data_IF_587631405898
#
_entry.id   IF_587631405898
#
_cell.length_a   1.000
_cell.length_b   1.000
_cell.length_c   1.000
_cell.angle_alpha   90.00
_cell.angle_beta   90.00
_cell.angle_gamma   90.00
#
_symmetry.space_group_name_H-M   'P 1'
#
loop_
_entity.id
_entity.type
_entity.pdbx_description
1 polymer ?
#
# COMPACT_ATOMS: atom_id res chain seq x y z
N UNK A 1 -23.16 3.78 -3.35
CA UNK A 1 -23.04 5.17 -3.07
C UNK A 1 -21.38 5.31 -3.58
N UNK A 2 -21.26 6.73 -3.97
CA UNK A 2 -19.92 7.38 -4.82
C UNK A 2 -19.31 7.52 -3.47
N UNK A 3 -18.00 7.37 -3.88
CA UNK A 3 -17.15 8.13 -2.85
C UNK A 3 -16.37 9.36 -3.19
N UNK A 4 -16.26 10.03 -2.93
CA UNK A 4 -15.05 11.01 -2.99
C UNK A 4 -13.90 11.20 -2.93
N UNK A 5 -13.32 11.33 -4.64
CA UNK A 5 -12.03 11.07 -4.79
C UNK A 5 -11.20 12.00 -4.21
N UNK A 6 -10.30 11.65 -3.56
CA UNK A 6 -9.20 13.02 -2.66
C UNK A 6 -8.92 13.64 -3.86
N UNK A 7 -9.11 15.20 -3.93
CA UNK A 7 -8.43 16.22 -4.67
C UNK A 7 -7.17 16.25 -4.46
N UNK A 8 -6.74 16.13 -3.61
CA UNK A 8 -5.42 16.49 -3.09
C UNK A 8 -4.74 15.70 -1.77
N UNK A 9 -3.17 15.16 -2.40
CA UNK A 9 -2.44 14.01 -1.45
C UNK A 9 -2.06 14.47 -0.26
N UNK A 10 -1.84 14.20 0.71
CA UNK A 10 -1.50 14.98 1.69
C UNK A 10 -0.49 14.03 2.16
N UNK A 11 1.15 14.65 2.04
CA UNK A 11 2.27 14.08 2.58
C UNK A 11 3.15 13.76 1.25
N UNK A 12 2.35 13.63 0.29
CA UNK A 12 3.06 13.47 -1.37
C UNK A 12 2.54 13.22 -2.45
N UNK A 13 2.84 12.75 -3.22
CA UNK A 13 1.89 12.66 -4.60
C UNK A 13 1.72 11.52 -4.87
N UNK A 14 2.26 10.50 -4.44
CA UNK A 14 2.67 9.24 -4.83
C UNK A 14 1.65 7.87 -5.42
N UNK A 15 0.74 8.56 -5.48
CA UNK A 15 -0.42 7.91 -5.57
C UNK A 15 -1.50 8.42 -6.42
N UNK A 16 -1.20 10.47 -6.62
CA UNK A 16 -2.07 10.65 -7.01
C UNK A 16 -2.68 10.41 -8.47
N UNK A 17 -2.12 9.82 -9.41
CA UNK A 17 -2.60 9.35 -10.69
C UNK A 17 -2.81 8.08 -10.62
N UNK A 18 -2.88 7.27 -9.46
CA UNK A 18 -3.01 6.01 -10.01
C UNK A 18 -5.03 5.58 -10.01
N UNK A 19 -5.21 4.74 -10.97
CA UNK A 19 -6.59 4.63 -11.03
C UNK A 19 -7.44 4.34 -9.64
N UNK A 20 -6.55 3.70 -8.70
CA UNK A 20 -7.20 3.33 -7.69
C UNK A 20 -6.40 3.44 -6.67
N UNK A 21 -6.47 4.30 -6.00
CA UNK A 21 -5.28 4.46 -4.49
C UNK A 21 -4.94 3.67 -3.92
N UNK A 22 -3.89 2.91 -3.29
CA UNK A 22 -3.72 1.57 -2.18
C UNK A 22 -4.87 1.91 -0.80
N UNK A 23 -4.99 3.46 -0.76
CA UNK A 23 -5.76 3.44 0.59
C UNK A 23 -7.28 3.07 0.24
N UNK A 24 -7.57 3.41 -0.82
CA UNK A 24 -8.78 2.58 -1.48
C UNK A 24 -9.09 1.38 -1.12
N UNK A 25 -7.87 0.69 -2.03
CA UNK A 25 -7.85 -0.79 -1.86
C UNK A 25 -8.34 -1.30 -0.84
N UNK A 26 -7.33 -0.84 -0.07
CA UNK A 26 -7.07 -1.66 1.42
C UNK A 26 -7.99 -1.80 2.34
N UNK A 27 -8.59 -0.38 2.33
CA UNK A 27 -9.99 -0.21 3.45
C UNK A 27 -11.20 -0.73 3.08
N UNK A 28 -11.44 -0.81 1.26
CA UNK A 28 -11.98 -1.27 0.93
C UNK A 28 -12.79 -3.09 0.88
N UNK A 29 -11.36 -3.31 1.52
CA UNK A 29 -11.34 -5.09 1.20
C UNK A 29 -10.60 -5.55 2.31
N UNK A 30 -11.10 -4.35 3.26
CA UNK A 30 -10.74 -4.65 5.11
C UNK A 30 -9.12 -5.63 5.35
N UNK A 31 -8.33 -4.74 4.82
CA UNK A 31 -6.59 -5.85 4.84
C UNK A 31 -6.22 -5.38 6.26
N UNK A 32 -5.58 -6.83 6.65
CA UNK A 32 -5.00 -5.99 7.60
C UNK A 32 -3.66 -5.39 7.61
N UNK A 33 -2.63 -4.94 8.45
CA UNK A 33 -1.81 -3.59 7.95
C UNK A 33 -0.65 -4.34 7.71
N UNK A 34 -0.38 -5.35 7.47
CA UNK A 34 0.88 -5.80 7.39
C UNK A 34 0.81 -5.79 5.47
N UNK A 35 -0.63 -6.83 5.16
CA UNK A 35 -0.78 -6.61 3.85
C UNK A 35 -1.25 -5.34 3.16
N UNK A 36 -1.43 -4.25 3.84
CA UNK A 36 -2.06 -3.15 3.70
C UNK A 36 -0.25 -2.46 3.19
N UNK A 37 0.61 -3.03 3.84
CA UNK A 37 2.17 -1.99 3.85
C UNK A 37 2.44 -2.50 2.56
N UNK A 38 2.46 -4.06 2.30
CA UNK A 38 3.00 -4.65 1.13
C UNK A 38 2.02 -4.01 -0.23
N UNK A 39 0.70 -3.29 -0.17
CA UNK A 39 0.17 -3.23 -1.21
C UNK A 39 1.15 -1.72 -1.28
N UNK A 40 1.37 -0.83 -0.65
CA UNK A 40 1.60 0.98 -0.75
C UNK A 40 2.58 -0.07 -0.81
N UNK A 41 3.78 0.13 -0.51
CA UNK A 41 5.34 0.02 -1.04
C UNK A 41 5.60 -1.01 -2.29
N UNK A 42 4.93 -1.94 -2.44
CA UNK A 42 4.59 -2.46 -4.37
C UNK A 42 4.18 -1.42 -5.34
N UNK A 43 3.00 -0.70 -4.71
CA UNK A 43 2.44 0.40 -5.59
C UNK A 43 3.57 1.49 -5.90
N UNK A 44 4.09 2.09 -4.41
CA UNK A 44 5.15 3.42 -5.13
C UNK A 44 6.67 3.29 -5.37
N UNK A 45 7.13 1.73 -5.46
CA UNK A 45 8.54 1.56 -5.23
C UNK A 45 9.36 2.39 -6.32
N UNK A 46 8.30 2.89 -7.76
CA UNK A 46 8.77 3.19 -8.66
C UNK A 46 9.60 4.68 -8.32
N UNK A 47 8.12 5.27 -7.41
CA UNK A 47 8.69 7.08 -7.39
C UNK A 47 8.71 7.41 -6.22
N UNK A 48 9.39 6.68 -5.12
CA UNK A 48 9.87 7.11 -4.19
C UNK A 48 11.28 6.37 -4.10
N UNK A 49 11.21 4.71 -2.95
CA UNK A 49 12.30 4.87 -2.55
C UNK A 49 13.05 3.41 -3.14
N UNK A 50 12.13 3.15 -4.43
CA UNK A 50 13.02 2.02 -5.24
C UNK A 50 13.30 0.63 -4.26
N UNK A 51 14.46 0.26 -4.01
CA UNK A 51 14.62 -1.22 -3.49
C UNK A 51 13.90 -1.34 -1.92
N UNK A 52 14.66 -0.21 -1.42
CA UNK A 52 14.04 -0.13 -0.08
C UNK A 52 12.71 -0.10 0.40
N UNK A 53 11.84 0.27 -1.04
CA UNK A 53 10.37 0.00 -0.33
C UNK A 53 10.08 -1.25 -1.03
N UNK A 54 10.87 -2.34 -1.68
CA UNK A 54 10.44 -3.60 -2.42
C UNK A 54 11.25 -3.91 -1.09
N UNK A 55 12.03 -4.12 -0.70
CA UNK A 55 12.77 -4.78 0.75
C UNK A 55 11.68 -4.68 1.85
N UNK A 56 10.99 -3.53 2.20
CA UNK A 56 10.34 -3.41 3.06
C UNK A 56 9.17 -3.94 3.21
N UNK A 57 8.31 -4.12 1.78
CA UNK A 57 7.45 -5.02 1.35
C UNK A 57 7.78 -6.30 1.53
N UNK A 58 9.03 -6.84 1.11
CA UNK A 58 8.99 -8.41 1.35
C UNK A 58 9.27 -8.34 2.88
N UNK A 59 9.35 -8.22 4.15
CA UNK A 59 9.68 -8.30 5.33
C UNK A 59 7.87 -8.12 5.96
N UNK A 60 7.16 -7.27 5.41
CA UNK A 60 6.18 -7.22 5.86
C UNK A 60 5.23 -8.77 5.40
N UNK A 61 6.03 -9.16 4.13
CA UNK A 61 5.50 -10.84 4.06
C UNK A 61 5.71 -11.53 4.63
N UNK A 62 7.01 -11.86 5.08
CA UNK A 62 7.48 -12.76 6.01
C UNK A 62 6.62 -12.38 7.73
N UNK A 63 6.47 -11.42 7.90
CA UNK A 63 5.28 -11.17 9.06
C UNK A 63 4.18 -11.79 8.73
N UNK A 64 3.37 -11.72 7.61
CA UNK A 64 2.34 -12.61 7.15
C UNK A 64 2.72 -13.72 7.58
N UNK A 65 4.03 -14.60 6.72
CA UNK A 65 4.11 -16.03 7.01
C UNK A 65 4.32 -16.47 8.41
N UNK A 66 4.76 -15.65 9.02
CA UNK A 66 5.02 -15.86 10.71
C UNK A 66 3.67 -16.19 11.42
N UNK A 67 2.44 -15.01 10.99
CA UNK A 67 1.59 -14.58 11.74
C UNK A 67 0.52 -15.69 11.30
N UNK A 68 0.41 -16.51 9.81
CA UNK A 68 -0.47 -17.22 9.56
C UNK A 68 -0.16 -18.43 8.76
N UNK A 69 0.70 -18.56 9.00
CA UNK A 69 1.46 -20.02 8.37
C UNK A 69 2.69 -20.77 8.98
N UNK A 70 2.76 -20.21 10.11
CA UNK A 70 4.02 -20.83 11.24
C UNK A 70 3.47 -21.42 12.41
#
# INVERSE_FOLDING_TARGET
MTKKKLKKQIGGSHYKNMAIQPIEYINANHLKFAEGCVIKYVSRHQNKNGKEDILKAIQNLEFILQRDYD
#
